data_IF_977316616574
#
_entry.id   IF_977316616574
#
_cell.length_a   1.000
_cell.length_b   1.000
_cell.length_c   1.000
_cell.angle_alpha   90.00
_cell.angle_beta   90.00
_cell.angle_gamma   90.00
#
_symmetry.space_group_name_H-M   'P 1'
#
loop_
_entity.id
_entity.type
_entity.pdbx_description
1 polymer ?
#
# COMPACT_ATOMS: atom_id res chain seq x y z
N UNK A 1 16.04 16.43 1.03
CA UNK A 1 16.26 15.92 1.92
C UNK A 1 14.44 15.27 2.17
N UNK A 2 14.31 14.22 2.92
CA UNK A 2 12.93 13.73 2.41
C UNK A 2 12.90 12.80 3.97
N UNK A 3 11.87 14.04 4.92
CA UNK A 3 11.42 13.57 6.38
C UNK A 3 10.55 12.64 6.43
N UNK A 4 10.48 11.72 7.62
CA UNK A 4 9.74 10.83 7.50
C UNK A 4 9.44 10.92 8.90
N UNK A 5 8.01 9.96 9.07
CA UNK A 5 7.31 10.27 9.93
C UNK A 5 7.26 8.79 10.62
N UNK A 6 7.78 8.62 12.05
CA UNK A 6 8.41 7.55 12.56
C UNK A 6 7.27 7.07 14.01
N UNK A 7 6.59 6.49 14.17
CA UNK A 7 5.67 6.17 15.36
C UNK A 7 6.98 5.80 16.39
N UNK A 8 6.47 6.50 17.26
CA UNK A 8 7.37 6.21 18.43
C UNK A 8 7.60 5.23 19.51
N UNK A 9 6.39 4.57 19.29
CA UNK A 9 6.41 3.39 20.19
C UNK A 9 6.85 2.13 19.63
N UNK A 10 6.71 2.02 18.39
CA UNK A 10 6.42 0.70 17.79
C UNK A 10 8.26 1.09 16.77
N UNK A 11 8.32 1.80 16.27
CA UNK A 11 9.41 2.39 15.42
C UNK A 11 9.08 2.34 14.22
N UNK A 12 7.70 1.98 13.61
CA UNK A 12 7.38 1.48 12.07
C UNK A 12 7.05 3.21 11.62
N UNK A 13 7.53 3.17 10.23
CA UNK A 13 7.40 4.09 8.95
C UNK A 13 5.63 4.27 9.08
N UNK A 14 5.44 5.42 9.21
CA UNK A 14 4.33 5.85 8.70
C UNK A 14 3.83 6.73 7.56
N UNK A 15 3.22 6.10 6.66
CA UNK A 15 2.79 6.81 4.83
C UNK A 15 2.03 7.61 5.35
N UNK A 16 1.91 9.11 4.68
CA UNK A 16 0.89 9.55 3.90
C UNK A 16 -0.18 8.91 2.95
N UNK A 17 -2.02 9.00 2.22
CA UNK A 17 -1.82 8.35 1.26
C UNK A 17 -1.43 8.76 -0.05
N UNK A 18 -0.40 9.77 -0.38
CA UNK A 18 0.33 10.13 -1.39
C UNK A 18 1.76 8.42 -1.78
N UNK A 19 2.56 8.87 -0.67
CA UNK A 19 3.26 7.91 -0.35
C UNK A 19 3.00 6.08 -0.60
N UNK A 20 1.77 5.78 -0.06
CA UNK A 20 1.42 4.68 -0.01
C UNK A 20 0.52 4.23 -1.91
N UNK A 21 0.18 5.69 -2.47
CA UNK A 21 -0.38 5.44 -3.62
C UNK A 21 0.85 5.43 -4.52
N UNK A 22 1.69 6.10 -4.56
CA UNK A 22 2.99 6.20 -5.17
C UNK A 22 3.47 4.58 -5.05
N UNK A 23 3.76 4.06 -3.79
CA UNK A 23 4.32 3.02 -3.42
C UNK A 23 3.67 1.57 -4.70
N UNK A 24 1.89 1.87 -4.17
CA UNK A 24 1.12 0.78 -5.02
C UNK A 24 0.92 1.20 -6.27
N UNK A 25 1.27 1.83 -6.95
CA UNK A 25 1.05 2.42 -8.49
C UNK A 25 -0.64 2.67 -8.64
N UNK A 26 -0.83 3.51 -7.52
CA UNK A 26 -2.12 3.99 -7.81
C UNK A 26 -1.89 5.82 -7.72
N UNK A 27 -3.79 6.39 -8.15
CA UNK A 27 -3.46 7.53 -7.78
C UNK A 27 -4.15 7.91 -6.74
N UNK A 28 -3.35 9.10 -5.69
CA UNK A 28 -4.13 9.15 -4.20
C UNK A 28 -5.53 8.88 -3.69
N UNK A 29 -6.20 9.90 -4.59
CA UNK A 29 -7.70 9.15 -4.84
C UNK A 29 -8.41 8.11 -4.87
N UNK A 30 -7.50 6.94 -5.39
CA UNK A 30 -7.69 6.04 -5.44
C UNK A 30 -7.12 4.93 -4.31
N UNK A 31 -6.67 4.93 -4.04
CA UNK A 31 -5.46 4.71 -2.95
C UNK A 31 -6.44 4.76 -1.85
N UNK A 32 -7.01 6.00 -1.58
CA UNK A 32 -8.33 6.77 -0.31
C UNK A 32 -9.23 5.50 -0.80
N UNK A 33 -9.87 5.80 -1.86
CA UNK A 33 -10.89 5.10 -2.58
C UNK A 33 -10.87 3.44 -1.58
N UNK A 34 -9.64 2.83 -2.36
CA UNK A 34 -9.64 1.63 -2.10
C UNK A 34 -9.83 1.02 -0.45
N UNK A 35 -8.82 1.93 0.46
CA UNK A 35 -8.95 1.83 2.02
C UNK A 35 -10.38 1.90 2.36
N UNK A 36 -11.27 2.81 2.08
CA UNK A 36 -12.45 2.97 2.62
C UNK A 36 -13.25 2.03 1.97
N UNK A 37 -13.30 1.23 1.21
CA UNK A 37 -13.78 0.22 0.55
C UNK A 37 -13.19 -1.41 0.81
N UNK A 38 -12.30 -1.12 1.82
CA UNK A 38 -11.47 -2.74 2.21
C UNK A 38 -10.87 -3.29 1.22
N UNK A 39 -10.84 -2.41 0.09
CA UNK A 39 -9.89 -2.96 -0.81
C UNK A 39 -8.44 -2.69 -0.48
N UNK A 40 -7.86 -1.81 0.03
CA UNK A 40 -6.52 -1.59 0.49
C UNK A 40 -6.54 -1.91 1.95
N UNK A 41 -5.23 -1.50 2.51
CA UNK A 41 -4.88 -1.38 4.16
C UNK A 41 -5.85 -0.11 4.62
N UNK A 42 -6.33 -0.25 5.68
CA UNK A 42 -6.52 0.47 6.66
C UNK A 42 -5.90 1.59 7.44
N UNK A 43 -5.96 3.11 7.32
CA UNK A 43 -4.89 3.72 7.99
C UNK A 43 -5.24 3.08 9.46
N UNK A 44 -3.79 3.55 10.30
CA UNK A 44 -3.52 3.03 11.47
C UNK A 44 -3.85 4.17 12.13
N UNK A 45 -3.72 5.67 11.81
CA UNK A 45 -3.93 6.69 12.81
C UNK A 45 -4.00 7.96 11.79
N UNK A 46 -4.65 9.09 12.80
CA UNK A 46 -4.92 10.34 12.16
C UNK A 46 -4.10 11.55 13.25
N UNK A 47 -3.39 11.97 12.29
CA UNK A 47 -2.39 12.92 13.23
C UNK A 47 -2.13 13.94 12.53
N UNK A 48 -2.62 15.60 12.83
CA UNK A 48 -2.74 16.74 12.29
C UNK A 48 -3.49 16.81 11.16
N UNK A 49 -4.23 16.64 10.82
CA UNK A 49 -4.96 16.61 9.75
C UNK A 49 -4.59 15.64 8.84
N UNK A 50 -3.73 14.67 8.80
CA UNK A 50 -2.92 13.31 8.14
C UNK A 50 -3.55 11.63 8.60
N UNK A 51 -4.01 11.26 7.50
CA UNK A 51 -4.10 9.83 7.66
C UNK A 51 -2.94 9.23 7.64
N UNK A 52 -2.78 8.54 7.93
CA UNK A 52 -1.56 7.53 7.87
C UNK A 52 -1.50 6.25 7.97
N UNK A 53 -0.79 5.67 7.15
CA UNK A 53 -0.72 4.31 7.24
C UNK A 53 0.19 3.56 7.53
N UNK A 54 0.68 1.98 7.98
CA UNK A 54 1.37 1.42 8.43
C UNK A 54 2.29 1.00 6.87
N UNK A 55 3.50 2.24 6.76
CA UNK A 55 4.20 1.25 5.55
C UNK A 55 4.16 -0.57 5.43
N UNK A 56 4.63 -0.97 6.81
CA UNK A 56 4.76 -2.62 6.30
C UNK A 56 4.09 -3.37 5.49
N UNK A 57 2.40 -2.75 6.13
CA UNK A 57 1.63 -3.59 5.54
C UNK A 57 1.00 -2.75 4.54
N UNK A 58 1.21 -1.94 4.16
CA UNK A 58 1.39 -1.18 2.11
C UNK A 58 2.62 -2.30 1.81
N UNK A 59 3.61 -2.11 2.06
CA UNK A 59 4.76 -3.52 1.32
C UNK A 59 3.96 -4.86 1.24
N UNK A 60 3.14 -5.48 2.23
CA UNK A 60 2.87 -6.94 2.45
C UNK A 60 1.65 -7.28 1.38
N UNK A 61 0.63 -6.21 1.16
CA UNK A 61 -0.18 -5.78 0.91
C UNK A 61 -0.07 -5.66 -1.08
N UNK A 62 1.05 -5.19 -1.79
CA UNK A 62 1.71 -4.91 -3.10
C UNK A 62 1.78 -6.18 -2.88
N UNK A 63 3.21 -7.06 -2.75
CA UNK A 63 3.00 -8.23 -2.88
C UNK A 63 2.40 -9.56 -2.99
N UNK A 64 1.54 -9.65 -1.91
CA UNK A 64 0.20 -10.72 -2.38
C UNK A 64 -0.67 -9.76 -3.80
N UNK A 65 -0.66 -8.77 -4.06
CA UNK A 65 -1.50 -8.25 -5.15
C UNK A 65 -0.66 -8.76 -6.42
N UNK A 66 0.62 -8.37 -6.18
CA UNK A 66 1.84 -9.14 -7.45
C UNK A 66 1.78 -10.61 -7.59
N UNK A 67 1.54 -11.54 -6.57
CA UNK A 67 1.78 -12.97 -6.78
C UNK A 67 0.65 -13.37 -7.04
N UNK A 68 -0.69 -12.98 -6.82
CA UNK A 68 -1.86 -13.37 -7.06
C UNK A 68 -2.34 -12.74 -8.45
N UNK A 69 -1.66 -11.69 -9.27
CA UNK A 69 -1.50 -11.53 -10.90
C UNK A 69 -0.81 -12.17 -11.54
N UNK A 70 0.66 -13.21 -10.90
CA UNK A 70 1.17 -14.00 -11.46
C UNK A 70 0.91 -15.46 -11.89
N UNK A 71 0.32 -15.82 -10.54
CA UNK A 71 -0.71 -17.21 -10.66
C UNK A 71 -1.44 -16.42 -12.06
N UNK A 72 -2.14 -15.62 -12.12
CA UNK A 72 -3.35 -15.25 -13.48
C UNK A 72 -2.67 -15.40 -14.64
N UNK A 73 -1.02 -15.32 -14.57
CA UNK A 73 -0.36 -15.61 -15.95
C UNK A 73 0.82 -16.68 -16.13
N UNK A 74 0.11 -18.02 -15.97
CA UNK A 74 0.89 -19.11 -16.48
C UNK A 74 0.76 -18.84 -18.14
N UNK A 75 1.69 -18.94 -18.33
CA UNK A 75 1.94 -19.09 -19.82
C UNK A 75 1.02 -20.29 -20.76
N UNK A 76 0.03 -19.92 -21.41
CA UNK A 76 -0.69 -20.78 -22.88
C UNK A 76 0.69 -20.97 -23.51
N UNK A 77 0.70 -22.22 -24.20
CA UNK A 77 1.43 -23.05 -25.42
C UNK A 77 2.69 -23.06 -24.97
N UNK A 78 3.27 -24.53 -24.48
CA UNK A 78 3.93 -25.05 -24.93
C UNK A 78 2.99 -26.13 -25.27
N UNK A 79 3.64 -26.35 -27.27
CA UNK A 79 3.34 -27.29 -28.09
C UNK A 79 2.76 -27.12 -29.43
N UNK A 80 4.06 -27.04 -30.48
CA UNK A 80 4.23 -27.77 -31.64
C UNK A 80 5.13 -27.42 -32.20
#
# INVERSE_FOLDING_TARGET
MQPKIIDSDSGRELWTAIECAKFSGTARGTFTSYAGRGRAPKPVAKMHGLTLWDSKTIHEWVEERKNGRKSAKSPENSEA
#
